data_IF_911253168923
#
_entry.id   IF_911253168923
#
_cell.length_a   1.000
_cell.length_b   1.000
_cell.length_c   1.000
_cell.angle_alpha   90.00
_cell.angle_beta   90.00
_cell.angle_gamma   90.00
#
_symmetry.space_group_name_H-M   'P 1'
#
loop_
_entity.id
_entity.type
_entity.pdbx_description
1 polymer ?
#
# COMPACT_ATOMS: atom_id res chain seq x y z
N UNK A 1 7.33 -28.06 3.20
CA UNK A 1 5.91 -27.96 3.72
C UNK A 1 5.73 -26.92 5.10
N UNK A 2 5.88 -25.67 4.83
CA UNK A 2 5.93 -24.72 5.48
C UNK A 2 4.93 -23.71 5.71
N UNK A 3 4.14 -23.76 4.52
CA UNK A 3 3.58 -22.13 4.27
C UNK A 3 2.52 -22.28 4.84
N UNK A 4 1.62 -23.16 5.12
CA UNK A 4 0.13 -24.04 6.08
C UNK A 4 0.83 -23.00 7.38
N UNK A 5 2.46 -23.64 7.86
CA UNK A 5 2.55 -23.54 9.16
C UNK A 5 2.71 -22.00 9.25
N UNK A 6 3.32 -21.12 8.25
CA UNK A 6 3.70 -19.21 8.36
C UNK A 6 2.41 -18.93 8.33
N UNK A 7 1.48 -18.93 7.23
CA UNK A 7 0.00 -18.31 7.32
C UNK A 7 -0.60 -18.83 8.23
N UNK A 8 -1.28 -19.99 9.37
CA UNK A 8 -1.25 -20.23 10.56
C UNK A 8 -1.09 -19.22 11.33
N UNK A 9 0.58 -18.91 11.66
CA UNK A 9 0.95 -18.50 12.83
C UNK A 9 0.84 -16.92 12.45
N UNK A 10 1.06 -16.61 11.13
CA UNK A 10 0.66 -15.43 11.00
C UNK A 10 -0.72 -14.49 11.24
N UNK A 11 -1.68 -15.48 10.85
CA UNK A 11 -3.28 -15.27 11.26
C UNK A 11 -3.78 -15.00 12.69
N UNK A 12 -2.62 -16.05 13.52
CA UNK A 12 -2.74 -16.19 15.14
C UNK A 12 -2.58 -15.36 15.59
N UNK A 13 -1.42 -14.39 15.49
CA UNK A 13 -0.86 -13.23 15.53
C UNK A 13 -1.24 -11.96 15.09
N UNK A 14 -1.98 -11.56 14.30
CA UNK A 14 -3.14 -10.94 13.60
C UNK A 14 -4.29 -10.85 14.74
N UNK A 15 -4.50 -12.29 14.70
CA UNK A 15 -5.90 -12.07 15.48
C UNK A 15 -5.69 -11.97 16.89
N UNK A 16 -4.66 -11.53 17.71
CA UNK A 16 -4.30 -11.06 19.24
C UNK A 16 -4.85 -9.73 19.29
N UNK A 17 -5.75 -9.82 20.25
CA UNK A 17 -6.70 -8.18 20.56
C UNK A 17 -5.94 -6.91 20.48
N UNK A 18 -4.58 -7.21 20.63
CA UNK A 18 -3.28 -5.98 20.95
C UNK A 18 -2.58 -5.39 19.35
N UNK A 19 -2.77 -6.47 18.52
CA UNK A 19 -2.38 -6.12 17.30
C UNK A 19 -2.95 -5.92 16.79
N UNK A 20 -4.53 -6.41 16.64
CA UNK A 20 -5.85 -5.90 15.72
C UNK A 20 -5.64 -4.34 15.38
N UNK A 21 -5.40 -3.86 16.06
CA UNK A 21 -5.55 -2.20 15.87
C UNK A 21 -4.45 -2.12 14.97
N UNK A 22 -3.26 -2.29 15.13
CA UNK A 22 -2.10 -1.90 14.40
C UNK A 22 -2.24 -2.83 12.99
N UNK A 23 -2.76 -3.97 12.91
CA UNK A 23 -3.06 -4.16 11.58
C UNK A 23 -4.09 -3.60 10.74
N UNK A 24 -5.65 -3.20 11.14
CA UNK A 24 -6.02 -2.01 10.59
C UNK A 24 -5.50 -0.95 10.04
N UNK A 25 -4.73 -0.62 11.25
CA UNK A 25 -3.78 0.61 10.54
C UNK A 25 -2.41 0.45 9.34
N UNK A 26 -2.43 -0.51 9.38
CA UNK A 26 -1.25 -1.08 8.02
C UNK A 26 -2.10 -1.40 7.26
N UNK A 27 -3.14 -2.06 7.05
CA UNK A 27 -4.37 -1.73 6.21
C UNK A 27 -4.80 -0.89 5.43
N UNK A 28 -5.10 0.51 6.45
CA UNK A 28 -5.43 2.05 6.02
C UNK A 28 -4.29 2.56 5.27
N UNK A 29 -2.89 2.61 5.62
CA UNK A 29 -2.09 2.80 5.61
C UNK A 29 -1.66 2.43 3.62
N UNK A 30 -1.83 1.03 3.77
CA UNK A 30 -1.26 0.60 2.47
C UNK A 30 -2.07 0.65 1.38
N UNK A 31 -3.83 1.07 1.50
CA UNK A 31 -4.68 1.47 0.98
C UNK A 31 -4.73 2.53 0.01
N UNK A 32 -4.17 3.89 1.43
CA UNK A 32 -4.21 5.22 1.29
C UNK A 32 -3.30 4.95 -0.21
N UNK A 33 -1.73 4.22 0.11
CA UNK A 33 -0.64 4.50 -0.53
C UNK A 33 -1.25 3.78 -2.21
N UNK A 34 -1.52 3.11 -1.86
CA UNK A 34 -2.30 2.17 -3.46
C UNK A 34 -3.12 3.04 -4.04
N UNK A 35 -3.89 3.78 -3.45
CA UNK A 35 -4.86 4.59 -4.24
C UNK A 35 -3.76 5.91 -4.54
N UNK A 36 -3.24 6.13 -3.81
CA UNK A 36 -2.02 7.67 -4.22
C UNK A 36 -1.64 6.97 -5.79
N UNK A 37 -1.15 5.58 -5.42
CA UNK A 37 -0.08 5.31 -6.44
C UNK A 37 -1.06 5.25 -7.90
N UNK A 38 -2.60 4.85 -7.56
CA UNK A 38 -3.36 4.30 -8.59
C UNK A 38 -3.30 5.34 -9.58
N UNK A 39 -3.68 6.62 -9.01
CA UNK A 39 -4.21 8.01 -9.57
C UNK A 39 -3.28 8.70 -9.75
N UNK A 40 -1.04 8.39 -9.95
CA UNK A 40 -0.39 8.44 -10.40
C UNK A 40 -0.07 7.75 -11.66
N UNK A 41 -0.62 6.72 -11.44
CA UNK A 41 -0.29 6.01 -12.78
C UNK A 41 -0.97 5.76 -13.81
N UNK A 42 -2.33 6.69 -13.48
CA UNK A 42 -3.56 6.60 -14.49
C UNK A 42 -2.34 7.41 -15.56
N UNK A 43 -1.93 8.62 -15.35
CA UNK A 43 -0.97 9.09 -16.10
C UNK A 43 -0.57 8.87 -17.51
N UNK A 44 -0.06 8.07 -16.95
CA UNK A 44 1.33 7.24 -17.92
C UNK A 44 -0.38 6.09 -18.85
N UNK A 45 -1.21 5.70 -18.44
CA UNK A 45 -1.93 5.23 -18.71
C UNK A 45 -2.87 5.70 -20.12
N UNK A 46 -2.38 6.55 -20.72
CA UNK A 46 -3.18 7.30 -21.92
C UNK A 46 -3.60 5.89 -22.90
N UNK A 47 -5.03 5.36 -22.64
CA UNK A 47 -5.39 4.55 -23.52
C UNK A 47 -5.94 5.06 -24.74
N UNK A 48 -5.40 5.48 -25.76
CA UNK A 48 -5.66 5.94 -26.99
C UNK A 48 -6.95 5.32 -27.77
N UNK A 49 -8.04 6.29 -27.79
CA UNK A 49 -9.04 4.92 -28.72
C UNK A 49 -8.47 4.84 -30.22
N UNK A 50 -9.05 3.24 -30.58
CA UNK A 50 -8.59 2.88 -31.64
C UNK A 50 -9.85 3.37 -32.78
N UNK A 51 -9.39 3.88 -33.69
CA UNK A 51 -10.26 4.76 -34.70
C UNK A 51 -10.64 3.68 -35.89
N UNK A 52 -11.43 2.95 -35.10
CA UNK A 52 -12.55 1.79 -36.03
C UNK A 52 -13.36 2.66 -36.43
N UNK A 53 -14.12 1.83 -37.64
CA UNK A 53 -15.07 3.05 -38.78
C UNK A 53 -16.30 2.76 -38.13
N UNK A 54 -16.65 2.41 -36.98
CA UNK A 54 -17.90 2.06 -36.57
C UNK A 54 -17.91 3.14 -34.86
N UNK A 55 -18.43 4.13 -35.49
CA UNK A 55 -18.35 5.50 -33.70
C UNK A 55 -19.61 5.07 -33.18
N UNK A 56 -19.35 3.98 -32.09
CA UNK A 56 -20.78 3.88 -31.22
C UNK A 56 -20.56 5.63 -30.69
N UNK A 57 -21.74 5.63 -29.78
CA UNK A 57 -22.23 7.02 -29.11
C UNK A 57 -20.78 7.18 -28.08
N UNK A 58 -20.47 6.02 -27.49
CA UNK A 58 -18.90 6.68 -26.33
C UNK A 58 -17.98 7.20 -27.05
N UNK A 59 -17.75 6.77 -28.52
CA UNK A 59 -16.75 7.15 -29.13
C UNK A 59 -16.80 8.84 -29.67
N UNK A 60 -18.26 8.86 -29.97
CA UNK A 60 -19.04 10.59 -30.08
C UNK A 60 -18.94 11.27 -29.84
N UNK A 61 -19.20 11.05 -28.28
CA UNK A 61 -19.39 11.78 -27.05
C UNK A 61 -17.53 12.25 -26.25
N UNK A 62 -16.88 11.73 -26.53
CA UNK A 62 -15.48 11.21 -26.08
C UNK A 62 -15.60 10.59 -24.54
N UNK A 63 -16.30 9.83 -24.40
CA UNK A 63 -16.64 9.42 -23.07
C UNK A 63 -15.77 8.69 -22.40
N UNK A 64 -14.44 9.10 -21.36
CA UNK A 64 -13.45 8.52 -21.18
C UNK A 64 -13.87 7.19 -20.13
N UNK A 65 -14.38 5.92 -21.18
CA UNK A 65 -14.63 4.71 -20.29
C UNK A 65 -13.60 3.49 -20.36
N UNK A 66 -11.89 4.28 -20.51
CA UNK A 66 -11.31 2.91 -20.40
C UNK A 66 -10.79 4.21 -19.26
N UNK A 67 -10.48 5.49 -18.68
CA UNK A 67 -10.40 5.58 -17.29
C UNK A 67 -11.32 4.50 -16.34
N UNK A 68 -12.41 4.62 -16.24
CA UNK A 68 -13.64 3.68 -15.56
C UNK A 68 -12.92 2.54 -15.27
N UNK A 69 -12.30 2.05 -16.72
CA UNK A 69 -12.07 0.38 -16.40
C UNK A 69 -10.64 0.93 -15.74
N UNK A 70 -9.75 1.35 -15.70
CA UNK A 70 -8.71 1.23 -15.01
C UNK A 70 -9.12 1.50 -13.50
N UNK A 71 -10.09 2.35 -12.97
CA UNK A 71 -10.17 2.64 -11.62
C UNK A 71 -10.81 1.58 -11.34
N UNK A 72 -11.82 0.93 -12.07
CA UNK A 72 -12.28 -0.77 -11.95
C UNK A 72 -11.39 -1.49 -11.35
N UNK A 73 -10.07 -1.92 -12.29
CA UNK A 73 -9.19 -2.85 -12.11
C UNK A 73 -8.30 -2.47 -10.86
N UNK A 74 -7.92 -1.27 -10.52
CA UNK A 74 -7.43 -0.70 -9.42
C UNK A 74 -8.31 -1.17 -7.90
N UNK A 75 -9.61 -0.75 -8.05
CA UNK A 75 -10.33 -1.25 -6.84
C UNK A 75 -10.40 -2.98 -6.77
N UNK A 76 -10.27 -3.28 -7.55
CA UNK A 76 -11.12 -4.99 -7.80
C UNK A 76 -9.71 -5.90 -7.57
N UNK A 77 -9.03 -5.15 -8.12
CA UNK A 77 -7.54 -6.17 -8.21
C UNK A 77 -5.89 -5.30 -7.44
N UNK A 78 -5.99 -4.15 -8.01
CA UNK A 78 -4.92 -3.20 -7.41
C UNK A 78 -4.74 -2.99 -5.64
N UNK A 79 -5.61 -2.21 -4.96
CA UNK A 79 -5.50 -2.09 -4.04
C UNK A 79 -5.96 -3.54 -3.15
N UNK A 80 -6.83 -4.96 -3.53
CA UNK A 80 -6.43 -5.80 -2.43
C UNK A 80 -5.32 -6.50 -2.78
N UNK A 81 -4.61 -6.80 -3.53
CA UNK A 81 -3.15 -7.32 -3.66
C UNK A 81 -2.44 -6.29 -3.12
N UNK A 82 -2.40 -4.71 -3.37
CA UNK A 82 -1.17 -4.14 -2.78
C UNK A 82 -1.33 -4.05 -1.01
N UNK A 83 -2.37 -4.33 -1.05
CA UNK A 83 -2.91 -4.17 0.98
C UNK A 83 -2.46 -5.25 1.44
N UNK A 84 -2.63 -6.49 0.97
CA UNK A 84 -2.41 -7.70 1.18
C UNK A 84 -0.82 -8.18 0.92
N UNK A 85 -0.18 -7.71 -0.30
CA UNK A 85 1.40 -7.81 -0.11
C UNK A 85 2.22 -7.25 1.07
N UNK A 86 1.56 -6.06 1.28
CA UNK A 86 2.21 -4.98 2.19
C UNK A 86 2.46 -5.48 3.35
N UNK A 87 0.45 -5.76 3.92
CA UNK A 87 0.54 -6.79 4.90
C UNK A 87 1.66 -7.90 5.15
N UNK A 88 1.35 -8.52 4.40
CA UNK A 88 2.90 -9.21 4.62
C UNK A 88 4.17 -9.07 4.68
N UNK A 89 4.66 -8.08 4.25
CA UNK A 89 6.24 -7.57 4.14
C UNK A 89 6.22 -6.95 5.61
N UNK A 90 5.07 -6.75 6.36
CA UNK A 90 5.23 -6.10 7.40
C UNK A 90 5.27 -6.99 8.45
N UNK A 91 4.57 -7.94 8.44
CA UNK A 91 4.98 -9.34 9.23
C UNK A 91 6.23 -9.86 9.55
N UNK A 92 6.66 -10.09 8.16
CA UNK A 92 7.85 -11.25 7.81
C UNK A 92 8.77 -10.17 7.99
N UNK A 93 8.80 -8.70 7.77
CA UNK A 93 10.20 -7.57 8.27
C UNK A 93 10.22 -7.79 9.78
N UNK A 94 9.06 -7.62 10.19
CA UNK A 94 8.58 -7.55 11.78
C UNK A 94 9.67 -8.46 12.60
N UNK A 95 9.11 -9.73 11.72
CA UNK A 95 9.65 -11.42 12.67
C UNK A 95 11.39 -11.34 12.16
N UNK A 96 11.77 -11.28 11.04
CA UNK A 96 12.58 -10.87 10.33
C UNK A 96 13.55 -10.19 11.54
N UNK A 97 13.57 -9.11 11.92
CA UNK A 97 14.06 -7.75 12.47
C UNK A 97 14.12 -8.48 13.89
N UNK A 98 12.84 -8.88 14.70
CA UNK A 98 12.63 -9.47 15.70
C UNK A 98 13.94 -10.67 16.36
N UNK A 99 14.33 -11.31 15.17
CA UNK A 99 15.09 -12.72 15.43
C UNK A 99 16.58 -11.89 15.51
N UNK A 100 16.94 -11.31 14.76
CA UNK A 100 18.19 -9.86 14.55
C UNK A 100 18.28 -9.59 15.71
N UNK A 101 17.68 -8.63 16.07
CA UNK A 101 17.83 -7.82 17.21
C UNK A 101 17.19 -8.51 18.53
N UNK A 102 16.91 -9.54 18.46
CA UNK A 102 16.81 -10.75 19.96
C UNK A 102 15.44 -9.58 20.39
N UNK A 103 14.73 -9.00 20.26
CA UNK A 103 13.66 -8.23 20.47
C UNK A 103 12.03 -9.28 20.52
N UNK A 104 10.81 -8.75 21.33
CA UNK A 104 10.01 -10.05 20.98
C UNK A 104 9.44 -8.98 19.57
N UNK A 105 8.47 -10.07 18.60
CA UNK A 105 8.04 -10.11 17.97
C UNK A 105 6.68 -8.84 17.73
N UNK A 106 6.23 -8.63 18.52
CA UNK A 106 4.81 -8.04 19.13
C UNK A 106 5.45 -6.50 19.29
N UNK A 107 6.32 -6.34 20.33
CA UNK A 107 6.88 -5.22 19.70
C UNK A 107 7.43 -4.22 18.71
N UNK A 108 7.85 -5.39 17.65
CA UNK A 108 8.18 -4.60 16.17
C UNK A 108 7.07 -4.49 15.16
N UNK A 109 5.59 -5.81 15.24
CA UNK A 109 4.43 -5.36 14.63
C UNK A 109 3.90 -4.02 15.14
N UNK A 110 3.99 -3.75 16.33
CA UNK A 110 3.55 -2.49 16.45
C UNK A 110 4.50 -0.96 16.36
N UNK A 111 5.35 -0.66 16.60
CA UNK A 111 6.57 0.23 16.18
C UNK A 111 6.48 0.38 14.61
N UNK A 112 6.56 -0.82 14.13
CA UNK A 112 6.93 -1.21 12.25
C UNK A 112 4.96 -0.42 11.74
N UNK A 113 4.01 -0.94 12.41
CA UNK A 113 3.12 -0.54 12.04
C UNK A 113 2.64 1.15 12.36
N UNK A 114 3.26 1.77 13.12
CA UNK A 114 3.39 2.74 13.35
C UNK A 114 4.26 3.74 12.76
N UNK A 115 5.07 3.26 12.61
CA UNK A 115 6.20 3.88 10.91
C UNK A 115 5.50 3.85 9.73
N UNK A 116 4.43 2.37 9.77
CA UNK A 116 3.48 2.70 8.17
C UNK A 116 2.80 3.74 8.44
N UNK A 117 1.73 4.23 9.25
CA UNK A 117 1.07 5.31 9.57
C UNK A 117 1.39 6.60 8.56
N UNK A 118 2.53 6.97 7.80
CA UNK A 118 3.06 8.11 7.46
C UNK A 118 2.89 7.84 6.26
N UNK A 119 2.16 6.65 5.72
CA UNK A 119 1.68 6.56 4.48
C UNK A 119 -0.27 6.97 4.13
N UNK A 120 -0.46 7.58 5.44
CA UNK A 120 -1.66 8.35 5.25
C UNK A 120 -1.48 9.77 4.93
N UNK A 121 -0.27 10.00 4.86
CA UNK A 121 -0.08 11.33 4.59
C UNK A 121 -0.15 11.76 2.72
N UNK A 122 -0.17 10.84 2.33
CA UNK A 122 -0.15 10.68 0.91
C UNK A 122 -1.81 11.22 0.54
N UNK A 123 -2.91 11.08 1.67
CA UNK A 123 -4.32 11.97 1.33
C UNK A 123 -4.18 13.29 1.51
N UNK A 124 -3.34 13.98 2.39
CA UNK A 124 -3.15 15.51 1.91
C UNK A 124 -2.74 15.96 1.17
N UNK A 125 -1.85 15.42 0.16
CA UNK A 125 -1.62 15.82 -1.30
C UNK A 125 -1.90 15.18 -2.27
N UNK A 126 -2.78 14.12 -2.23
CA UNK A 126 -3.79 13.36 -3.24
C UNK A 126 -3.69 14.37 -4.07
N UNK A 127 -4.19 15.55 -4.10
CA UNK A 127 -4.90 16.03 -5.35
C UNK A 127 -3.74 17.11 -5.77
N UNK A 128 -2.47 17.00 -5.46
CA UNK A 128 -1.26 18.00 -5.65
C UNK A 128 -0.30 16.76 -6.53
N UNK A 129 -0.86 15.37 -6.53
CA UNK A 129 -0.41 14.22 -6.88
C UNK A 129 0.38 14.82 -8.69
N UNK A 130 -0.55 15.72 -9.04
CA UNK A 130 -0.60 16.53 -10.48
C UNK A 130 0.76 17.41 -10.55
N UNK A 131 0.73 18.38 -9.69
CA UNK A 131 1.88 19.41 -9.63
C UNK A 131 3.75 18.93 -9.43
N UNK A 132 3.22 17.87 -8.26
CA UNK A 132 4.57 17.04 -7.61
C UNK A 132 4.58 16.16 -7.04
N UNK A 133 4.39 14.66 -7.72
CA UNK A 133 4.79 13.40 -7.25
C UNK A 133 5.66 12.97 -6.30
N UNK A 134 6.76 13.98 -6.15
CA UNK A 134 8.04 13.25 -5.29
C UNK A 134 7.45 14.01 -3.53
N UNK A 135 6.47 14.65 -3.45
CA UNK A 135 5.92 15.68 -2.36
C UNK A 135 4.48 14.66 -1.86
N UNK A 136 3.91 14.21 -2.85
CA UNK A 136 2.73 13.34 -2.57
C UNK A 136 3.16 11.89 -2.60
N UNK A 137 3.86 11.49 -2.65
CA UNK A 137 4.10 9.76 -2.99
C UNK A 137 5.77 9.41 -2.16
N UNK A 138 6.73 10.21 -2.66
CA UNK A 138 8.07 9.86 -2.10
C UNK A 138 8.38 10.66 -0.43
N UNK A 139 7.86 11.53 -0.41
CA UNK A 139 7.92 12.08 1.03
C UNK A 139 7.66 10.76 1.67
N UNK A 140 6.30 10.51 1.75
CA UNK A 140 5.67 9.34 2.62
C UNK A 140 6.36 7.79 2.97
N UNK A 141 6.61 7.43 1.95
CA UNK A 141 7.90 6.38 1.58
C UNK A 141 9.40 7.00 2.52
N UNK A 142 10.17 8.14 2.34
CA UNK A 142 11.26 8.02 2.57
C UNK A 142 10.90 7.91 4.54
N UNK A 143 9.46 9.04 4.63
CA UNK A 143 9.69 9.02 5.94
C UNK A 143 9.80 7.44 6.64
N UNK A 144 8.47 6.93 6.24
CA UNK A 144 8.37 4.78 6.78
C UNK A 144 9.48 4.41 6.75
N UNK A 145 10.48 4.46 5.53
CA UNK A 145 12.09 4.24 5.69
C UNK A 145 12.92 4.50 6.55
N UNK A 146 12.87 5.80 6.65
CA UNK A 146 13.83 6.31 7.75
C UNK A 146 13.80 6.28 9.12
N UNK A 147 12.18 5.82 9.41
CA UNK A 147 11.46 5.57 10.87
C UNK A 147 11.56 4.03 11.17
N UNK A 148 11.26 2.88 10.36
CA UNK A 148 11.92 1.85 10.36
C UNK A 148 13.07 1.18 10.55
N UNK A 149 14.32 2.15 9.79
CA UNK A 149 15.68 2.32 10.09
C UNK A 149 16.38 2.61 11.45
N UNK A 150 15.70 3.35 11.77
CA UNK A 150 15.86 4.68 13.11
C UNK A 150 15.67 3.64 14.43
N UNK A 151 14.35 2.77 14.02
CA UNK A 151 13.76 1.97 14.75
C UNK A 151 14.67 0.73 15.17
N UNK A 152 14.95 0.50 14.02
CA UNK A 152 15.95 -1.14 13.86
C UNK A 152 17.31 -0.56 14.49
N UNK A 153 18.07 0.58 14.40
CA UNK A 153 19.18 1.16 15.03
C UNK A 153 19.17 1.38 16.45
N UNK A 154 18.13 1.76 16.88
CA UNK A 154 17.65 2.04 18.35
C UNK A 154 17.96 0.59 19.23
N UNK A 155 17.55 -0.25 18.47
CA UNK A 155 17.61 -1.77 19.32
C UNK A 155 18.80 -2.73 18.74
N UNK A 156 19.41 -2.50 17.97
CA UNK A 156 21.11 -2.74 17.62
C UNK A 156 21.79 -1.98 18.37
#
# INVERSE_FOLDING_TARGET
MEWKSFLHVTLKQIRESDIRPYHALVVASAFSFATAFGFWIHKFLLFQPHTSEIIGWISANNYPKHQEFLYYLLALIGIPAATFIYTLFWIILSQFVAKWVRQPTALLLKQNALASSFLLLTWYRIWDLNRNPLLGLLLPMVLVFVTKIGIIGRQL
#
